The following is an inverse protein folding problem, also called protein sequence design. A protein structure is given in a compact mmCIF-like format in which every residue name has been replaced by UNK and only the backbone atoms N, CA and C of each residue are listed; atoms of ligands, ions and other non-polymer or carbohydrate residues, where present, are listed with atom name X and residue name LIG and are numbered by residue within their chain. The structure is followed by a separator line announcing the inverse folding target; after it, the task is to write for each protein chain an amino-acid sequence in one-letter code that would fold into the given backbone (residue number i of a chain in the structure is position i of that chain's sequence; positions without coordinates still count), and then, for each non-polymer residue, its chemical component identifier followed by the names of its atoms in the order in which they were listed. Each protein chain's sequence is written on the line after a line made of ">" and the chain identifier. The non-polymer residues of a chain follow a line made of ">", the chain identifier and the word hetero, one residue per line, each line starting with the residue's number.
data_IF_832076334194
#
_entry.id   IF_832076334194
#
_cell.length_a   1.000
_cell.length_b   1.000
_cell.length_c   1.000
_cell.angle_alpha   90.00
_cell.angle_beta   90.00
_cell.angle_gamma   90.00
#
_symmetry.space_group_name_H-M   'P 1'
#
loop_
_entity.id
_entity.type
_entity.pdbx_description
1 polymer ?
#
# COMPACT_ATOMS: atom_id res chain seq x y z
N UNK A 1 19.33 -3.00 14.09
CA UNK A 1 18.54 -2.35 12.92
C UNK A 1 19.30 -1.45 12.20
N UNK A 2 18.54 -1.42 10.43
CA UNK A 2 19.50 -0.81 9.34
C UNK A 2 17.89 0.11 9.02
N UNK A 3 18.58 1.31 8.70
CA UNK A 3 18.08 2.44 8.06
C UNK A 3 18.01 2.33 6.27
N UNK A 4 16.74 1.78 6.09
CA UNK A 4 16.98 1.38 4.34
C UNK A 4 16.87 2.38 3.41
N UNK A 5 15.74 3.38 4.05
CA UNK A 5 15.43 4.99 3.23
C UNK A 5 14.22 5.56 3.74
N UNK A 6 14.22 6.95 3.33
CA UNK A 6 13.37 8.28 3.73
C UNK A 6 12.11 8.07 3.06
N UNK A 7 10.92 8.24 2.95
CA UNK A 7 10.07 8.44 2.59
C UNK A 7 9.47 10.46 2.57
N UNK A 8 9.15 11.30 1.87
CA UNK A 8 8.73 12.25 2.24
C UNK A 8 7.53 12.10 2.46
N UNK A 9 7.33 13.35 3.81
CA UNK A 9 5.84 13.19 4.27
C UNK A 9 4.85 14.26 3.00
N UNK A 10 3.32 14.25 2.68
CA UNK A 10 2.67 15.29 2.63
C UNK A 10 3.10 16.72 2.94
N UNK A 11 3.47 17.23 4.29
CA UNK A 11 3.97 18.08 4.56
C UNK A 11 5.53 18.50 4.60
N UNK A 12 5.76 19.38 3.49
CA UNK A 12 7.38 19.98 3.22
C UNK A 12 9.20 19.47 4.25
N UNK A 13 8.36 19.74 5.48
CA UNK A 13 9.45 19.64 6.80
C UNK A 13 9.33 18.20 7.43
N UNK A 14 8.62 17.32 6.99
CA UNK A 14 8.82 15.82 7.52
C UNK A 14 9.22 14.96 6.58
N UNK A 15 9.90 13.80 6.90
CA UNK A 15 9.98 12.33 6.63
C UNK A 15 9.67 11.38 7.10
N UNK A 16 9.30 10.09 6.90
CA UNK A 16 9.39 8.93 7.38
C UNK A 16 10.59 8.23 7.16
N UNK A 17 11.02 7.99 7.93
CA UNK A 17 12.20 6.51 8.07
C UNK A 17 11.73 5.55 7.95
N UNK A 18 12.33 4.38 7.36
CA UNK A 18 12.26 2.86 7.03
C UNK A 18 13.23 2.24 7.53
N UNK A 19 12.94 1.27 8.81
CA UNK A 19 14.19 0.80 9.41
C UNK A 19 13.92 -0.57 9.34
N UNK A 20 14.55 -1.69 9.00
CA UNK A 20 14.32 -3.05 9.50
C UNK A 20 15.51 -3.59 10.86
N UNK A 21 14.69 -4.14 11.29
CA UNK A 21 14.52 -4.33 12.69
C UNK A 21 14.38 -6.09 12.70
N UNK A 22 14.83 -6.57 14.09
CA UNK A 22 15.26 -8.16 14.05
C UNK A 22 13.95 -7.71 14.49
N UNK A 23 13.43 -9.51 14.87
CA UNK A 23 11.77 -9.85 14.65
C UNK A 23 11.53 -9.19 16.49
N UNK A 24 12.24 -10.14 17.22
CA UNK A 24 12.04 -9.82 18.52
C UNK A 24 11.98 -7.92 19.13
N UNK A 25 12.61 -7.49 18.11
CA UNK A 25 12.75 -6.20 18.79
C UNK A 25 11.86 -5.42 18.01
N UNK A 26 11.32 -5.45 16.53
CA UNK A 26 10.71 -5.04 15.72
C UNK A 26 9.17 -5.14 16.73
N UNK A 27 8.81 -6.39 17.46
CA UNK A 27 7.47 -6.47 18.27
C UNK A 27 7.55 -5.81 19.73
N UNK A 28 8.84 -5.24 20.18
CA UNK A 28 8.89 -4.44 21.49
C UNK A 28 8.74 -2.95 20.69
N UNK A 29 9.23 -2.55 19.61
CA UNK A 29 9.66 -1.01 19.01
C UNK A 29 7.84 -1.11 18.84
N UNK A 30 7.17 -1.89 17.79
CA UNK A 30 5.90 -1.83 17.51
C UNK A 30 4.66 -1.81 18.86
N UNK A 31 5.06 -2.32 20.26
CA UNK A 31 3.99 -2.30 20.90
C UNK A 31 4.29 -0.94 21.76
N UNK A 32 5.03 -0.41 21.47
CA UNK A 32 5.70 1.34 22.35
C UNK A 32 4.78 2.09 21.00
N UNK A 33 4.46 1.96 19.99
CA UNK A 33 3.89 2.70 19.33
C UNK A 33 4.44 4.00 19.04
N UNK A 34 5.20 4.68 19.73
CA UNK A 34 5.83 5.89 19.66
C UNK A 34 7.56 5.58 20.30
N UNK A 35 8.36 6.19 19.96
CA UNK A 35 9.40 6.06 19.73
C UNK A 35 10.00 7.90 20.40
N UNK A 36 10.88 8.28 21.81
CA UNK A 36 11.34 9.81 22.17
C UNK A 36 12.92 9.68 21.28
N UNK A 37 12.89 10.40 20.48
CA UNK A 37 14.75 10.86 20.03
C UNK A 37 14.71 12.25 20.50
N UNK A 38 15.75 11.99 20.85
CA UNK A 38 15.90 13.72 21.25
C UNK A 38 14.89 14.48 21.72
N UNK A 39 14.50 15.68 21.43
CA UNK A 39 13.53 16.69 21.58
C UNK A 39 11.68 15.94 20.84
N UNK A 40 12.12 15.09 20.31
CA UNK A 40 11.18 14.70 19.28
C UNK A 40 10.40 13.19 19.88
N UNK A 41 8.84 13.11 19.21
CA UNK A 41 8.31 12.05 19.82
C UNK A 41 7.86 11.66 18.58
N UNK A 42 8.43 10.43 18.03
CA UNK A 42 8.26 9.46 16.25
C UNK A 42 7.43 8.73 16.34
N UNK A 43 5.95 9.21 15.67
CA UNK A 43 5.17 7.66 15.75
C UNK A 43 6.14 6.82 14.95
N UNK A 44 5.89 5.39 15.55
CA UNK A 44 6.39 3.83 14.69
C UNK A 44 5.09 3.48 14.51
N UNK A 45 5.08 2.90 13.27
CA UNK A 45 3.97 1.88 12.45
C UNK A 45 4.92 0.99 11.61
N UNK A 46 3.92 -0.03 11.81
CA UNK A 46 4.69 -1.15 10.77
C UNK A 46 4.49 -0.51 9.35
N UNK A 47 5.48 -0.74 8.57
CA UNK A 47 5.98 -0.56 7.59
C UNK A 47 5.31 -1.62 6.34
N UNK A 48 4.02 -2.12 5.87
CA UNK A 48 3.62 -3.00 4.74
C UNK A 48 2.72 -2.41 3.85
N UNK A 49 3.35 -2.22 2.77
CA UNK A 49 3.06 -2.19 1.33
C UNK A 49 2.06 -2.71 0.41
N UNK A 50 1.18 -3.78 0.01
CA UNK A 50 0.86 -4.25 -1.02
C UNK A 50 1.72 -3.68 -2.57
N UNK A 51 2.43 -4.40 -3.27
CA UNK A 51 2.84 -3.59 -4.33
C UNK A 51 1.97 -3.75 -5.51
N UNK A 52 1.04 -2.87 -5.91
CA UNK A 52 0.15 -2.32 -6.77
C UNK A 52 0.93 -1.85 -8.51
N UNK A 53 0.93 -2.75 -9.01
CA UNK A 53 1.15 -2.21 -10.43
C UNK A 53 1.28 -0.59 -11.17
N UNK A 54 1.58 0.74 -10.89
CA UNK A 54 1.43 1.59 -11.86
C UNK A 54 1.00 1.80 -13.25
N UNK A 55 1.07 0.97 -13.71
CA UNK A 55 0.57 0.30 -15.27
C UNK A 55 -1.30 -0.53 -15.25
N UNK A 56 -1.09 -1.13 -14.81
CA UNK A 56 -3.10 -1.83 -14.63
C UNK A 56 -3.83 -1.71 -13.03
N UNK A 57 -2.89 -1.00 -12.25
CA UNK A 57 -3.68 -0.59 -10.95
C UNK A 57 -4.10 -1.89 -10.18
N UNK A 58 -3.51 -3.09 -10.66
CA UNK A 58 -3.68 -4.45 -10.43
C UNK A 58 -2.47 -4.82 -8.85
N UNK A 59 -2.56 -5.93 -8.23
CA UNK A 59 -1.67 -6.53 -7.09
C UNK A 59 -0.53 -7.51 -7.52
N UNK A 60 0.26 -7.47 -7.07
CA UNK A 60 1.45 -8.63 -7.18
C UNK A 60 2.35 -8.57 -8.29
N UNK A 61 2.44 -7.24 -8.64
CA UNK A 61 3.43 -6.84 -9.61
C UNK A 61 3.84 -5.87 -10.34
N UNK A 62 4.99 -5.65 -10.31
CA UNK A 62 5.39 -4.11 -10.91
C UNK A 62 5.04 -3.84 -12.26
N UNK A 63 5.27 -2.39 -12.74
CA UNK A 63 4.92 -2.10 -14.15
C UNK A 63 5.36 -2.59 -14.87
N UNK A 64 7.17 -2.76 -14.65
CA UNK A 64 7.96 -3.32 -15.51
C UNK A 64 7.89 -4.88 -16.20
N UNK A 65 7.18 -5.75 -15.69
CA UNK A 65 6.13 -6.56 -15.88
C UNK A 65 5.01 -7.21 -16.20
N UNK A 66 4.67 -5.93 -16.37
CA UNK A 66 2.61 -5.62 -16.60
C UNK A 66 2.43 -5.99 -17.98
N UNK A 67 1.96 -7.36 -18.11
CA UNK A 67 1.57 -7.57 -19.77
C UNK A 67 0.35 -6.75 -19.90
N UNK A 68 -0.63 -6.35 -19.11
CA UNK A 68 -1.85 -5.84 -19.05
C UNK A 68 -1.63 -4.16 -20.22
N UNK A 69 -2.95 -3.26 -20.08
CA UNK A 69 -2.58 -2.21 -20.90
C UNK A 69 -2.36 -0.95 -19.34
N UNK A 70 -2.01 -0.15 -19.83
CA UNK A 70 -2.10 1.33 -18.94
C UNK A 70 -3.64 2.01 -18.53
N UNK A 71 -4.09 1.75 -17.55
CA UNK A 71 -5.41 2.25 -16.84
C UNK A 71 -5.11 3.15 -15.54
N UNK A 72 -5.96 3.97 -15.96
CA UNK A 72 -6.67 5.45 -15.05
C UNK A 72 -6.52 4.96 -13.56
N UNK A 73 -6.18 4.79 -12.29
CA UNK A 73 -5.94 4.44 -11.02
C UNK A 73 -7.36 4.96 -10.53
N UNK A 74 -8.13 5.99 -10.98
CA UNK A 74 -9.50 6.25 -10.78
C UNK A 74 -10.76 5.62 -11.21
N UNK A 75 -10.23 5.56 -12.37
CA UNK A 75 -11.70 4.65 -13.13
C UNK A 75 -11.44 3.38 -13.74
N UNK A 76 -10.19 3.13 -14.07
CA UNK A 76 -9.66 1.83 -14.83
C UNK A 76 -9.41 2.58 -16.39
N UNK A 77 -10.29 3.16 -16.81
CA UNK A 77 -10.05 3.07 -18.50
C UNK A 77 -8.61 4.08 -19.11
N UNK A 78 -8.47 3.68 -20.37
CA UNK A 78 -7.39 4.27 -21.25
C UNK A 78 -6.77 5.61 -21.40
N UNK A 79 -6.73 6.14 -19.83
CA UNK A 79 -6.48 8.05 -19.80
C UNK A 79 -5.19 7.96 -18.47
N UNK A 80 -4.81 9.04 -18.16
CA UNK A 80 -4.05 9.57 -17.19
C UNK A 80 -4.73 10.25 -16.15
N UNK A 81 -4.45 9.76 -14.84
CA UNK A 81 -5.69 9.95 -13.76
C UNK A 81 -5.68 11.32 -13.47
N UNK A 82 -4.93 12.70 -14.19
CA UNK A 82 -5.59 13.85 -14.19
C UNK A 82 -6.56 14.52 -14.83
N UNK A 83 -6.20 13.56 -16.02
CA UNK A 83 -6.97 13.71 -17.28
C UNK A 83 -8.35 13.18 -16.91
N UNK A 84 -8.96 12.22 -16.01
CA UNK A 84 -10.52 11.60 -15.02
C UNK A 84 -11.35 12.30 -14.67
N UNK A 85 -12.30 12.00 -15.86
CA UNK A 85 -13.82 12.72 -15.94
C UNK A 85 -14.90 11.67 -15.62
N UNK A 86 -14.60 10.59 -15.50
CA UNK A 86 -15.38 9.41 -15.21
C UNK A 86 -15.55 8.80 -13.58
N UNK A 87 -16.38 8.19 -13.12
CA UNK A 87 -17.10 7.78 -12.15
C UNK A 87 -15.96 7.24 -11.73
N UNK A 88 -15.55 7.04 -10.19
CA UNK A 88 -14.71 6.00 -9.91
C UNK A 88 -14.98 4.87 -10.28
N UNK A 89 -14.21 3.76 -10.61
CA UNK A 89 -14.30 2.50 -10.56
C UNK A 89 -12.62 1.47 -10.23
N UNK A 90 -12.78 0.93 -9.07
CA UNK A 90 -11.52 0.07 -8.77
C UNK A 90 -11.35 -1.12 -9.39
N UNK A 91 -10.30 -1.15 -10.31
CA UNK A 91 -10.06 -2.23 -11.27
C UNK A 91 -9.42 -3.07 -10.34
N UNK A 92 -8.85 -3.50 -9.16
CA UNK A 92 -8.29 -4.20 -8.40
C UNK A 92 -9.53 -4.78 -7.88
N UNK A 93 -10.32 -4.40 -7.04
CA UNK A 93 -11.86 -4.98 -6.62
C UNK A 93 -12.57 -5.69 -7.75
N UNK A 94 -12.84 -4.64 -9.08
CA UNK A 94 -13.38 -5.19 -9.85
C UNK A 94 -13.10 -6.91 -10.27
N UNK A 95 -11.74 -6.88 -10.21
CA UNK A 95 -10.92 -8.40 -11.11
C UNK A 95 -10.72 -8.77 -9.51
N UNK A 96 -11.31 -8.98 -8.64
CA UNK A 96 -11.23 -9.45 -7.59
C UNK A 96 -12.49 -10.14 -7.32
N UNK A 97 -13.60 -9.28 -7.48
CA UNK A 97 -14.61 -9.73 -7.69
C UNK A 97 -15.69 -10.92 -8.96
N UNK A 98 -14.86 -10.60 -9.83
CA UNK A 98 -14.65 -11.55 -11.15
C UNK A 98 -14.23 -12.67 -10.66
N UNK A 99 -13.20 -12.91 -9.87
CA UNK A 99 -12.02 -14.11 -9.63
C UNK A 99 -12.41 -14.96 -8.75
N UNK A 100 -12.47 -14.01 -7.70
CA UNK A 100 -12.83 -14.96 -6.54
C UNK A 100 -14.23 -14.19 -5.84
N UNK A 101 -15.02 -14.13 -6.33
CA UNK A 101 -16.62 -13.47 -6.30
C UNK A 101 -16.86 -13.32 -4.50
N UNK A 102 -16.11 -11.60 -4.45
CA UNK A 102 -15.63 -11.42 -3.09
C UNK A 102 -16.47 -9.83 -2.87
N UNK A 103 -17.84 -9.97 -3.92
CA UNK A 103 -18.96 -8.85 -4.26
C UNK A 103 -18.44 -7.52 -3.30
N UNK A 104 -17.07 -6.97 -3.39
CA UNK A 104 -16.48 -5.72 -3.05
C UNK A 104 -17.48 -4.60 -3.62
N UNK A 105 -17.56 -3.52 -3.02
CA UNK A 105 -17.57 -2.48 -3.56
C UNK A 105 -16.45 -1.98 -4.13
N UNK A 106 -16.61 -1.36 -5.74
CA UNK A 106 -15.92 -0.80 -6.84
C UNK A 106 -16.16 0.75 -7.18
N UNK A 107 -16.89 1.56 -6.72
CA UNK A 107 -17.02 2.92 -6.52
C UNK A 107 -16.16 3.71 -6.07
N UNK A 108 -14.96 3.09 -6.07
CA UNK A 108 -13.67 4.26 -4.91
C UNK A 108 -12.85 3.88 -6.07
N UNK A 109 -11.52 4.85 -6.05
CA UNK A 109 -10.49 4.45 -6.94
C UNK A 109 -9.17 3.67 -6.42
N UNK A 110 -8.65 3.25 -7.26
CA UNK A 110 -7.57 1.91 -6.55
C UNK A 110 -6.94 2.55 -5.40
N UNK A 111 -6.49 3.66 -5.50
CA UNK A 111 -5.24 4.58 -4.42
C UNK A 111 -6.13 4.58 -3.18
N UNK A 112 -7.47 4.38 -2.69
CA UNK A 112 -8.19 4.29 -1.70
C UNK A 112 -7.41 3.41 -0.60
N UNK A 113 -7.41 4.39 0.42
CA UNK A 113 -7.10 3.15 2.00
C UNK A 113 -7.76 2.07 2.21
N UNK A 114 -8.72 2.41 1.91
CA UNK A 114 -9.96 1.41 2.49
C UNK A 114 -10.59 0.59 1.43
N UNK A 115 -9.78 0.58 0.42
CA UNK A 115 -10.07 -0.16 -0.73
C UNK A 115 -10.11 -1.66 0.04
N UNK A 116 -10.91 -2.79 -0.29
CA UNK A 116 -11.52 -4.17 -0.08
C UNK A 116 -9.99 -4.90 -0.26
N UNK A 117 -10.08 -4.86 -1.90
CA UNK A 117 -8.92 -5.54 -2.21
C UNK A 117 -6.90 -5.19 -1.86
N UNK A 118 -7.35 -4.05 -1.32
CA UNK A 118 -6.04 -3.36 -0.71
C UNK A 118 -5.75 -3.79 0.75
N UNK A 119 -6.47 -3.87 1.30
CA UNK A 119 -6.65 -4.15 2.76
C UNK A 119 -6.21 -5.87 2.65
N UNK A 120 -7.17 -6.69 1.76
CA UNK A 120 -6.77 -8.24 1.71
C UNK A 120 -5.84 -8.45 1.41
N UNK A 121 -5.16 -7.68 0.40
CA UNK A 121 -3.43 -8.02 0.40
C UNK A 121 -2.37 -7.23 1.16
N UNK A 122 -3.01 -6.43 1.96
CA UNK A 122 -2.27 -6.44 3.35
C UNK A 122 -2.24 -7.06 4.27
N UNK A 123 -3.27 -8.08 4.85
CA UNK A 123 -3.31 -9.36 5.47
C UNK A 123 -2.44 -10.48 4.80
N UNK A 124 -2.67 -10.50 3.90
CA UNK A 124 -2.18 -11.72 2.86
C UNK A 124 -0.39 -11.60 2.87
N UNK A 125 0.29 -10.24 2.88
CA UNK A 125 1.52 -9.93 2.68
C UNK A 125 1.95 -10.23 4.01
N UNK A 126 1.23 -9.42 5.02
CA UNK A 126 1.52 -9.59 6.83
C UNK A 126 1.71 -10.98 7.04
N UNK A 127 1.08 -11.93 6.66
CA UNK A 127 0.99 -13.44 6.96
C UNK A 127 2.48 -14.56 6.18
N UNK A 128 3.08 -13.63 5.02
CA UNK A 128 4.50 -13.92 4.32
C UNK A 128 5.30 -13.67 5.30
N UNK A 129 5.57 -11.94 5.87
CA UNK A 129 6.77 -11.58 6.66
C UNK A 129 7.03 -12.49 7.89
N UNK A 130 7.82 -13.04 8.17
CA UNK A 130 8.38 -13.85 8.99
C UNK A 130 8.97 -12.79 10.54
N UNK A 131 7.98 -12.47 10.99
CA UNK A 131 7.78 -11.84 12.48
C UNK A 131 8.97 -12.77 13.72
N UNK A 132 9.03 -14.01 13.41
CA UNK A 132 9.92 -15.13 14.50
C UNK A 132 8.14 -15.40 15.18
N UNK A 133 7.56 -16.34 14.61
CA UNK A 133 6.73 -16.78 16.06
C UNK A 133 7.29 -16.66 17.33
#
# INVERSE_FOLDING_TARGET
>A
MKVLFSIRARTQQKCHWVIEAQPQEFKRILKKGKLSFEWSRLSLREFVRPTRCYKCNEYGHISTRCEGKETCPKCGEGHKGPDCVNQHKCTACTAANVKFQKGYNTGHPATDSNCPSYLHEMVELRKRINYAS
#
